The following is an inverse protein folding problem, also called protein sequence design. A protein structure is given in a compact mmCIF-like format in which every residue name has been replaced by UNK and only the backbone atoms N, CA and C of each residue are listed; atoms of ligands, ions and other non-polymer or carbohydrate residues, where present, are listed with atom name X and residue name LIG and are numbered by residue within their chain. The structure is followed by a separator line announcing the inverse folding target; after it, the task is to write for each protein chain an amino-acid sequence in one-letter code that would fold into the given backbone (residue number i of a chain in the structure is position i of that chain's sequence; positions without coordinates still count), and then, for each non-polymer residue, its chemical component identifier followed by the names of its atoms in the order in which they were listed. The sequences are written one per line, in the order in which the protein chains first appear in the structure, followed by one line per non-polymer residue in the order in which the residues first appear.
data_IF_262903450322
#
_entry.id   IF_262903450322
#
_cell.length_a   1.000
_cell.length_b   1.000
_cell.length_c   1.000
_cell.angle_alpha   90.00
_cell.angle_beta   90.00
_cell.angle_gamma   90.00
#
_symmetry.space_group_name_H-M   'P 1'
#
loop_
_entity.id
_entity.type
_entity.pdbx_description
1 polymer ?
#
# COMPACT_ATOMS: atom_id res chain seq x y z
N UNK A 1 7.16 21.96 -18.01
CA UNK A 1 7.75 22.64 -17.25
C UNK A 1 8.34 21.59 -16.12
N UNK A 2 9.74 20.71 -16.09
CA UNK A 2 10.34 20.73 -14.46
C UNK A 2 10.04 21.22 -13.06
N UNK A 3 9.05 21.19 -11.95
CA UNK A 3 9.44 21.70 -11.10
C UNK A 3 10.79 21.54 -10.44
N UNK A 4 11.57 21.99 -10.88
CA UNK A 4 12.82 22.26 -10.21
C UNK A 4 12.67 22.45 -8.69
N UNK A 5 13.68 22.07 -7.53
CA UNK A 5 13.48 22.21 -5.96
C UNK A 5 13.28 23.73 -6.02
N UNK A 6 12.78 24.74 -5.27
CA UNK A 6 13.13 25.91 -4.92
C UNK A 6 13.79 26.15 -3.98
N UNK A 7 14.78 26.53 -3.68
CA UNK A 7 15.77 27.01 -2.31
C UNK A 7 14.97 27.77 -1.66
N UNK A 8 15.33 27.50 -0.36
CA UNK A 8 14.50 27.77 0.54
C UNK A 8 15.15 29.05 1.53
N UNK A 9 14.23 30.09 1.62
CA UNK A 9 15.03 31.73 1.98
C UNK A 9 14.58 31.95 3.62
N UNK A 10 15.43 32.95 4.49
CA UNK A 10 15.37 32.81 5.58
C UNK A 10 14.46 33.71 6.59
N UNK A 11 13.67 34.00 6.06
CA UNK A 11 12.33 34.57 7.01
C UNK A 11 11.13 33.91 7.75
N UNK A 12 12.19 33.23 8.38
CA UNK A 12 11.33 32.15 9.32
C UNK A 12 9.92 32.42 10.10
N UNK A 13 8.85 32.35 9.88
CA UNK A 13 8.11 31.97 11.13
C UNK A 13 7.41 30.63 10.77
N UNK A 14 7.56 29.05 11.85
CA UNK A 14 7.06 27.85 11.91
C UNK A 14 7.67 27.15 11.26
N UNK A 15 7.88 27.60 9.63
CA UNK A 15 8.21 26.19 8.32
C UNK A 15 9.32 26.29 7.68
N UNK A 16 9.73 27.32 7.78
CA UNK A 16 11.11 26.92 6.84
C UNK A 16 12.21 26.09 7.29
N UNK A 17 12.24 24.83 8.17
CA UNK A 17 12.51 23.67 8.21
C UNK A 17 12.20 22.36 7.93
N UNK A 18 10.42 22.41 7.38
CA UNK A 18 9.74 21.42 7.33
C UNK A 18 10.16 20.92 5.82
N UNK A 19 10.62 19.77 5.71
CA UNK A 19 10.91 19.01 4.45
C UNK A 19 9.17 18.80 3.57
N UNK A 20 9.34 18.96 2.79
CA UNK A 20 7.82 18.69 1.39
C UNK A 20 8.09 17.28 1.50
N UNK A 21 6.68 16.33 2.92
CA UNK A 21 6.92 15.12 2.18
C UNK A 21 5.73 14.66 1.02
N UNK A 22 6.90 13.87 0.54
CA UNK A 22 6.32 12.74 -0.49
C UNK A 22 5.69 11.38 -0.12
N UNK A 23 4.39 11.24 -0.67
CA UNK A 23 3.71 9.81 -0.24
C UNK A 23 3.35 9.27 -1.76
N UNK A 24 4.00 8.06 -2.14
CA UNK A 24 4.14 7.99 -3.44
C UNK A 24 3.61 6.07 -3.38
N UNK A 25 2.10 6.16 -3.88
CA UNK A 25 1.42 4.87 -3.82
C UNK A 25 1.80 4.51 -5.45
N UNK A 26 2.19 3.15 -5.17
CA UNK A 26 2.20 2.30 -6.34
C UNK A 26 0.96 1.31 -6.09
N UNK A 27 0.24 1.50 -7.45
CA UNK A 27 -0.70 0.35 -7.69
C UNK A 27 -0.74 -0.69 -8.88
N UNK A 28 -0.75 -1.99 -8.68
CA UNK A 28 -0.61 -3.41 -9.47
C UNK A 28 -1.83 -3.86 -9.67
N UNK A 29 -2.38 -3.83 -8.73
CA UNK A 29 -4.15 -4.65 -9.48
C UNK A 29 -5.03 -3.59 -9.62
N UNK A 30 -6.16 -4.30 -9.83
CA UNK A 30 -7.28 -3.78 -9.81
C UNK A 30 -7.67 -2.43 -10.40
N UNK A 31 -6.43 -2.04 -11.66
CA UNK A 31 -6.94 -0.55 -12.03
C UNK A 31 -8.50 -0.72 -13.03
N UNK A 32 -8.97 0.95 -12.57
CA UNK A 32 -9.75 0.64 -13.93
C UNK A 32 -9.17 1.16 -15.34
N UNK A 33 -9.16 0.04 -16.49
CA UNK A 33 -8.73 0.45 -17.48
C UNK A 33 -8.15 1.81 -18.25
N UNK A 34 -9.22 3.05 -17.74
CA UNK A 34 -8.94 4.42 -18.41
C UNK A 34 -8.31 5.01 -17.67
N UNK A 35 -7.70 4.35 -16.36
CA UNK A 35 -6.66 5.09 -15.05
C UNK A 35 -5.18 4.14 -15.03
N UNK A 36 -5.22 3.52 -16.19
CA UNK A 36 -4.03 2.42 -16.76
C UNK A 36 -2.67 3.03 -17.02
N UNK A 37 -1.91 2.55 -16.62
CA UNK A 37 -0.77 4.05 -16.92
C UNK A 37 -0.67 5.01 -16.74
N UNK A 38 -1.43 5.77 -15.65
CA UNK A 38 -1.44 7.30 -15.33
C UNK A 38 -0.83 7.45 -13.95
N UNK A 39 -0.31 8.69 -13.78
CA UNK A 39 0.12 9.11 -12.36
C UNK A 39 -0.55 10.20 -12.13
N UNK A 40 -1.32 10.26 -11.08
CA UNK A 40 -1.94 11.63 -10.44
C UNK A 40 -1.29 12.08 -9.13
N UNK A 41 -1.37 13.12 -8.94
CA UNK A 41 -0.99 13.96 -8.06
C UNK A 41 -1.81 14.72 -7.37
N UNK A 42 -1.77 14.59 -5.92
CA UNK A 42 -2.90 15.16 -4.86
C UNK A 42 -1.92 16.07 -3.68
N UNK A 43 -2.23 17.48 -3.81
CA UNK A 43 -2.01 18.05 -2.49
C UNK A 43 -3.23 17.48 -1.57
N UNK A 44 -2.37 17.57 -0.05
CA UNK A 44 -3.56 17.64 1.08
C UNK A 44 -3.11 18.19 1.72
N UNK A 45 -3.76 19.39 2.76
CA UNK A 45 -4.29 20.53 3.38
C UNK A 45 -4.65 19.62 5.05
N UNK A 46 -3.80 20.23 5.79
CA UNK A 46 -4.72 19.87 7.38
C UNK A 46 -5.30 21.07 7.21
N UNK A 47 -6.53 20.47 7.40
CA UNK A 47 -8.05 21.34 8.05
C UNK A 47 -8.35 21.28 8.94
N UNK A 48 -7.57 20.45 10.05
CA UNK A 48 -8.12 20.40 11.70
C UNK A 48 -7.08 20.27 12.43
N UNK A 49 -6.74 20.64 13.66
CA UNK A 49 -6.04 19.96 14.53
C UNK A 49 -6.51 20.19 16.10
N UNK A 50 -6.34 19.48 16.48
CA UNK A 50 -7.16 18.76 17.96
C UNK A 50 -5.97 19.35 18.98
N UNK A 51 -6.00 19.42 20.48
CA UNK A 51 -5.07 19.37 21.09
C UNK A 51 -4.23 20.40 21.11
N UNK A 52 -4.59 21.72 21.16
CA UNK A 52 -3.36 22.59 21.06
C UNK A 52 -3.86 23.47 21.86
N UNK A 53 -2.77 23.22 22.99
CA UNK A 53 -3.09 24.32 24.43
C UNK A 53 -3.11 25.66 24.90
N UNK A 54 -2.20 26.44 23.48
CA UNK A 54 -2.55 27.80 22.81
C UNK A 54 -3.50 28.29 22.11
N UNK A 55 -4.64 28.94 22.47
CA UNK A 55 -5.69 29.39 21.75
C UNK A 55 -5.70 30.48 20.31
N UNK A 56 -4.34 31.17 21.09
CA UNK A 56 -3.61 32.30 20.04
C UNK A 56 -3.02 31.38 18.75
N UNK A 57 -2.34 30.44 19.08
CA UNK A 57 -1.31 29.26 18.29
C UNK A 57 -2.53 29.45 16.55
N UNK A 58 -1.89 29.92 15.79
CA UNK A 58 -3.00 29.87 14.29
C UNK A 58 -1.48 28.69 13.31
N UNK A 59 -2.04 28.08 12.98
CA UNK A 59 -0.80 27.42 12.05
C UNK A 59 -1.42 28.13 10.51
N UNK A 60 -0.80 28.55 9.42
CA UNK A 60 -0.88 28.96 8.37
C UNK A 60 -1.44 28.15 7.84
N UNK A 61 -2.13 27.49 7.12
CA UNK A 61 -2.82 26.72 6.00
C UNK A 61 -1.61 26.61 4.06
N UNK A 62 -1.06 27.93 4.12
CA UNK A 62 -0.20 27.94 3.19
C UNK A 62 1.27 27.44 3.38
N UNK A 63 1.50 27.38 4.93
CA UNK A 63 2.57 26.35 5.33
C UNK A 63 2.75 25.04 5.55
N UNK A 64 0.78 24.66 6.00
CA UNK A 64 0.56 23.38 5.95
C UNK A 64 0.45 22.51 5.06
N UNK A 65 0.81 22.95 3.27
CA UNK A 65 0.91 21.90 2.34
C UNK A 65 2.31 21.45 2.03
N UNK A 66 2.51 20.50 2.96
CA UNK A 66 3.88 19.79 2.78
C UNK A 66 3.94 18.37 2.36
N UNK A 67 2.37 17.97 2.31
CA UNK A 67 2.08 16.31 2.13
C UNK A 67 1.73 16.44 0.39
N UNK A 68 2.31 16.04 -0.26
CA UNK A 68 2.24 15.73 -1.60
C UNK A 68 1.83 13.97 -1.90
N UNK A 69 0.02 13.67 -2.03
CA UNK A 69 0.78 12.44 -2.67
C UNK A 69 0.47 11.90 -4.44
N UNK A 70 1.54 11.20 -4.67
CA UNK A 70 1.17 10.45 -6.00
C UNK A 70 0.85 9.39 -5.93
N UNK A 71 -0.26 9.11 -7.03
CA UNK A 71 -0.35 7.38 -6.94
C UNK A 71 0.21 7.15 -8.45
N UNK A 72 0.44 6.28 -8.58
CA UNK A 72 1.20 5.47 -9.98
C UNK A 72 0.63 4.45 -10.13
N UNK A 73 0.06 4.50 -11.60
CA UNK A 73 -0.67 3.17 -11.47
C UNK A 73 -0.72 2.48 -12.85
N UNK A 74 -0.07 1.22 -12.40
CA UNK A 74 0.43 0.48 -13.56
C UNK A 74 0.00 -0.47 -14.33
N UNK A 75 -0.56 -0.57 -15.41
CA UNK A 75 -1.26 -0.48 -16.42
C UNK A 75 -1.00 -2.42 -16.46
N UNK A 76 -0.11 -3.27 -16.63
CA UNK A 76 0.14 -4.34 -17.06
C UNK A 76 0.76 -4.42 -18.18
N UNK A 77 1.06 -5.47 -19.27
CA UNK A 77 2.12 -5.76 -19.74
C UNK A 77 1.57 -4.85 -21.27
N UNK A 78 0.09 -4.59 -21.75
CA UNK A 78 0.09 -4.05 -23.15
C UNK A 78 0.40 -2.35 -23.26
N UNK A 79 1.70 -2.49 -22.23
CA UNK A 79 2.43 -1.25 -22.80
C UNK A 79 3.32 -1.36 -23.92
N UNK A 80 3.67 -1.14 -24.91
CA UNK A 80 4.61 -1.01 -25.87
C UNK A 80 5.59 -0.29 -25.67
N UNK A 81 4.99 1.32 -25.44
CA UNK A 81 5.93 2.68 -24.90
C UNK A 81 7.05 2.49 -24.11
N UNK A 82 8.10 1.95 -24.52
CA UNK A 82 9.28 2.36 -23.29
C UNK A 82 8.99 4.10 -22.89
N UNK A 83 9.11 4.17 -21.46
CA UNK A 83 9.29 5.41 -20.43
C UNK A 83 9.33 4.79 -19.13
N UNK A 84 9.22 6.14 -18.50
CA UNK A 84 9.13 5.62 -16.53
C UNK A 84 7.84 4.67 -16.11
N UNK A 85 6.96 4.64 -16.31
CA UNK A 85 5.72 3.48 -16.26
C UNK A 85 6.29 2.18 -17.14
N UNK A 86 6.89 1.57 -17.83
CA UNK A 86 7.12 0.75 -18.04
C UNK A 86 7.96 0.22 -17.33
N UNK A 87 9.34 1.01 -16.79
CA UNK A 87 10.26 0.60 -16.36
C UNK A 87 9.63 0.28 -14.67
N UNK A 88 8.76 0.97 -14.27
CA UNK A 88 8.55 0.72 -12.89
C UNK A 88 7.47 -0.35 -12.90
N UNK A 89 6.96 -0.76 -14.26
CA UNK A 89 6.05 -2.08 -14.38
C UNK A 89 7.25 -3.09 -13.96
N UNK A 90 7.58 -2.96 -15.30
CA UNK A 90 8.90 -4.02 -15.71
C UNK A 90 9.82 -4.67 -13.50
N UNK A 91 10.08 -3.54 -12.67
CA UNK A 91 10.78 -3.17 -12.09
C UNK A 91 9.66 -4.51 -10.58
N UNK A 92 8.31 -3.53 -10.32
CA UNK A 92 7.20 -4.40 -9.59
C UNK A 92 6.62 -5.59 -9.72
N UNK A 93 6.88 -6.04 -11.29
CA UNK A 93 6.25 -7.22 -11.88
C UNK A 93 7.09 -8.47 -11.76
N UNK A 94 8.46 -8.14 -11.30
CA UNK A 94 9.65 -9.41 -11.83
C UNK A 94 9.67 -9.27 -13.53
N UNK A 95 9.38 -8.17 -14.21
CA UNK A 95 9.78 -8.63 -15.43
C UNK A 95 11.02 -7.84 -15.93
N UNK A 96 12.12 -9.34 -15.89
CA UNK A 96 13.38 -9.30 -15.56
C UNK A 96 14.10 -8.80 -17.58
N UNK A 97 13.19 -9.02 -18.34
CA UNK A 97 13.38 -8.56 -19.58
C UNK A 97 13.05 -7.04 -19.93
N UNK A 98 11.88 -6.48 -19.04
CA UNK A 98 11.46 -5.38 -19.54
C UNK A 98 12.71 -4.03 -19.09
N UNK A 99 13.09 -4.60 -17.48
CA UNK A 99 13.93 -3.80 -16.69
C UNK A 99 15.73 -3.66 -17.69
N UNK A 100 15.79 -5.32 -18.07
CA UNK A 100 16.91 -4.95 -18.93
C UNK A 100 17.35 -4.55 -20.01
N UNK A 101 15.47 -4.20 -20.59
CA UNK A 101 15.79 -3.20 -21.91
C UNK A 101 15.84 -1.88 -21.71
N UNK A 102 16.40 -1.40 -20.19
CA UNK A 102 16.76 0.28 -20.41
C UNK A 102 17.99 0.12 -19.64
N UNK A 103 18.68 -1.34 -19.47
CA UNK A 103 20.04 -1.27 -19.33
C UNK A 103 21.02 -1.48 -20.40
N UNK A 104 21.83 -0.19 -21.04
CA UNK A 104 23.47 -0.24 -21.82
C UNK A 104 23.82 -1.71 -21.48
N UNK A 105 24.22 -2.46 -22.80
CA UNK A 105 24.80 -3.93 -22.55
C UNK A 105 24.35 -4.97 -21.62
N UNK A 106 22.52 -5.39 -21.73
CA UNK A 106 22.15 -6.09 -21.09
C UNK A 106 22.53 -7.24 -21.40
N UNK A 107 23.43 -7.49 -22.22
CA UNK A 107 23.85 -9.18 -22.70
C UNK A 107 24.77 -9.58 -21.51
N UNK A 108 25.32 -8.21 -21.11
CA UNK A 108 25.96 -8.75 -20.02
C UNK A 108 26.45 -9.32 -18.79
N UNK A 109 26.91 -10.84 -18.70
CA UNK A 109 26.26 -11.74 -17.71
C UNK A 109 26.17 -11.16 -15.87
N UNK A 110 27.20 -10.32 -15.87
CA UNK A 110 27.23 -9.51 -14.73
C UNK A 110 25.81 -8.49 -14.37
N UNK A 111 25.58 -8.12 -15.38
CA UNK A 111 23.80 -7.08 -15.42
C UNK A 111 22.87 -7.98 -15.37
N UNK A 112 22.94 -9.44 -16.33
CA UNK A 112 21.80 -9.72 -16.28
C UNK A 112 21.40 -10.49 -14.60
N UNK A 113 22.16 -11.03 -14.03
CA UNK A 113 22.97 -11.30 -12.49
C UNK A 113 22.02 -10.53 -11.68
N UNK A 114 23.20 -9.24 -11.66
CA UNK A 114 22.50 -7.84 -10.53
C UNK A 114 21.03 -7.36 -10.91
N UNK A 115 20.56 -7.76 -12.22
CA UNK A 115 18.99 -7.59 -12.21
C UNK A 115 17.89 -8.56 -11.45
N UNK A 116 18.33 -9.96 -12.02
CA UNK A 116 17.54 -11.31 -11.63
C UNK A 116 17.91 -10.88 -9.93
N UNK A 117 19.02 -10.96 -9.60
CA UNK A 117 19.32 -11.06 -7.62
C UNK A 117 18.58 -9.46 -7.34
N UNK A 118 18.48 -8.19 -7.58
CA UNK A 118 17.27 -7.59 -7.20
C UNK A 118 15.91 -7.79 -7.18
N UNK A 119 15.60 -8.47 -8.28
CA UNK A 119 14.13 -8.37 -8.57
C UNK A 119 13.80 -9.72 -7.47
N UNK A 120 14.55 -10.81 -7.63
CA UNK A 120 14.30 -11.91 -6.25
C UNK A 120 14.32 -11.43 -5.17
N UNK A 121 15.26 -10.45 -4.82
CA UNK A 121 14.84 -9.81 -3.35
C UNK A 121 13.21 -8.92 -3.38
N UNK A 122 13.04 -8.41 -4.13
CA UNK A 122 11.40 -7.98 -4.37
C UNK A 122 10.46 -9.17 -4.08
N UNK A 123 10.51 -10.15 -4.96
CA UNK A 123 9.75 -10.96 -5.00
C UNK A 123 9.76 -12.20 -3.83
N UNK A 124 11.07 -12.26 -2.83
CA UNK A 124 11.41 -12.73 -1.54
C UNK A 124 10.26 -12.04 -0.36
N UNK A 125 10.35 -10.30 -0.72
CA UNK A 125 10.07 -9.73 0.39
C UNK A 125 8.14 -9.67 0.22
N UNK A 126 7.63 -9.64 -0.97
CA UNK A 126 6.45 -10.13 -1.15
C UNK A 126 5.79 -11.65 -0.67
N UNK A 127 6.61 -12.67 -0.95
CA UNK A 127 6.58 -14.12 -0.51
C UNK A 127 5.87 -14.10 0.91
N UNK A 128 7.27 -13.46 1.75
CA UNK A 128 7.28 -13.27 2.75
C UNK A 128 6.29 -12.71 4.01
N UNK A 129 5.63 -11.40 3.09
CA UNK A 129 4.33 -10.51 3.14
C UNK A 129 3.47 -11.65 3.18
N UNK A 130 3.08 -12.39 2.49
CA UNK A 130 2.07 -13.31 1.95
C UNK A 130 2.12 -14.32 3.18
N UNK A 131 3.05 -15.29 3.49
CA UNK A 131 3.33 -16.10 4.29
C UNK A 131 2.85 -15.67 5.78
N UNK A 132 3.40 -14.65 5.95
CA UNK A 132 2.93 -13.77 7.20
C UNK A 132 1.96 -13.26 7.39
N UNK A 133 0.89 -12.93 6.44
CA UNK A 133 -0.08 -12.54 6.32
C UNK A 133 -1.26 -13.68 6.12
N UNK A 134 -0.86 -14.78 5.98
CA UNK A 134 -1.87 -16.18 5.96
C UNK A 134 -1.68 -16.64 7.45
N UNK A 135 -0.32 -16.64 7.57
CA UNK A 135 -0.51 -17.14 9.35
C UNK A 135 -0.94 -16.51 10.46
N UNK A 136 -1.25 -15.12 9.96
CA UNK A 136 -1.32 -14.16 11.12
C UNK A 136 -3.17 -14.15 10.60
N UNK A 137 -3.52 -14.67 9.66
CA UNK A 137 -5.02 -14.65 9.27
C UNK A 137 -5.28 -15.78 9.79
N UNK A 138 -5.04 -17.15 9.34
CA UNK A 138 -5.45 -18.95 9.97
C UNK A 138 -5.21 -18.24 11.50
N UNK A 139 -4.36 -17.81 12.55
CA UNK A 139 -4.62 -17.97 14.08
C UNK A 139 -5.66 -16.79 14.09
N UNK A 140 -6.00 -15.74 14.19
CA UNK A 140 -7.17 -14.81 13.91
C UNK A 140 -8.38 -15.60 13.43
N UNK A 141 -8.54 -16.66 12.41
CA UNK A 141 -9.66 -17.57 12.09
C UNK A 141 -9.89 -18.60 13.53
N UNK A 142 -9.19 -19.32 13.74
CA UNK A 142 -8.52 -20.32 14.78
C UNK A 142 -9.34 -19.38 16.24
N UNK A 143 -8.85 -18.61 16.42
CA UNK A 143 -9.13 -17.57 17.37
C UNK A 143 -10.50 -17.26 17.55
N UNK A 144 -11.40 -16.84 16.65
CA UNK A 144 -12.22 -16.28 16.15
C UNK A 144 -13.65 -17.50 16.02
N UNK A 145 -12.96 -18.26 15.79
CA UNK A 145 -14.33 -19.37 15.44
C UNK A 145 -13.88 -20.34 17.29
N UNK A 146 -12.87 -20.37 17.80
CA UNK A 146 -12.74 -20.76 19.41
C UNK A 146 -13.48 -20.12 20.06
N UNK A 147 -13.52 -18.47 20.25
CA UNK A 147 -14.62 -17.73 21.03
C UNK A 147 -15.49 -18.22 20.45
N UNK A 148 -16.18 -17.98 19.09
CA UNK A 148 -17.63 -18.73 18.83
C UNK A 148 -17.94 -19.84 19.49
N UNK A 149 -17.39 -21.25 19.46
CA UNK A 149 -17.87 -22.45 20.20
C UNK A 149 -17.87 -22.36 21.39
N UNK A 150 -16.52 -21.49 22.33
CA UNK A 150 -17.22 -21.20 23.67
C UNK A 150 -18.20 -21.00 23.93
N UNK A 151 -18.58 -19.63 23.66
CA UNK A 151 -20.05 -19.35 23.90
C UNK A 151 -21.43 -20.09 23.23
N UNK A 152 -21.40 -20.55 22.12
CA UNK A 152 -22.33 -21.51 22.28
C UNK A 152 -22.58 -22.35 23.13
N UNK A 153 -21.36 -23.19 23.64
CA UNK A 153 -21.25 -24.37 24.65
C UNK A 153 -22.03 -23.72 25.52
N UNK A 154 -21.37 -22.74 25.66
CA UNK A 154 -21.87 -22.19 27.51
C UNK A 154 -23.22 -21.71 27.16
N UNK A 155 -23.80 -21.54 26.80
CA UNK A 155 -25.28 -21.08 26.39
C UNK A 155 -25.80 -22.40 25.98
N UNK A 156 -25.13 -23.84 25.24
CA UNK A 156 -25.88 -24.93 25.45
C UNK A 156 -26.61 -24.98 23.85
N UNK A 157 -25.98 -24.03 22.90
CA UNK A 157 -26.18 -24.11 21.78
C UNK A 157 -25.60 -24.67 20.68
N UNK A 158 -26.04 -26.34 21.15
CA UNK A 158 -25.04 -27.09 20.27
C UNK A 158 -25.27 -27.72 18.77
N UNK A 159 -26.88 -27.48 18.23
CA UNK A 159 -27.14 -27.43 16.90
C UNK A 159 -26.62 -26.08 15.94
N UNK A 160 -26.15 -25.78 16.80
CA UNK A 160 -25.33 -23.56 15.60
C UNK A 160 -24.37 -24.03 16.09
N UNK A 161 -23.39 -24.94 16.92
CA UNK A 161 -21.98 -25.27 16.88
C UNK A 161 -21.82 -26.14 15.65
N UNK A 162 -22.39 -27.19 15.80
CA UNK A 162 -22.68 -28.22 14.50
C UNK A 162 -22.62 -27.51 13.13
N UNK A 163 -23.63 -26.88 12.93
CA UNK A 163 -24.31 -26.09 11.70
C UNK A 163 -22.93 -24.85 11.54
N UNK A 164 -22.07 -24.37 12.75
CA UNK A 164 -21.41 -23.03 12.34
C UNK A 164 -20.18 -23.71 11.73
N UNK A 165 -20.00 -25.12 12.16
CA UNK A 165 -18.53 -25.84 11.34
C UNK A 165 -18.49 -25.83 9.92
N UNK A 166 -20.19 -26.28 9.49
CA UNK A 166 -20.27 -27.04 8.03
C UNK A 166 -20.42 -25.57 7.29
N UNK A 167 -21.50 -24.22 7.77
CA UNK A 167 -21.98 -23.21 7.01
C UNK A 167 -21.70 -21.96 7.19
N UNK A 168 -20.50 -21.52 6.71
CA UNK A 168 -20.00 -20.33 6.27
C UNK A 168 -21.03 -18.99 6.55
N UNK A 169 -22.00 -19.03 5.77
CA UNK A 169 -22.96 -18.11 5.70
C UNK A 169 -23.40 -18.06 7.46
N UNK A 170 -23.92 -18.93 7.74
CA UNK A 170 -24.55 -19.10 9.16
C UNK A 170 -23.74 -18.53 10.18
N UNK A 171 -22.22 -19.24 9.99
CA UNK A 171 -21.20 -18.64 10.79
C UNK A 171 -20.39 -17.11 11.14
N UNK A 172 -20.77 -16.22 9.67
CA UNK A 172 -20.70 -15.23 9.63
C UNK A 172 -21.79 -14.60 10.49
N UNK A 173 -23.13 -15.07 10.40
CA UNK A 173 -24.06 -14.06 10.79
C UNK A 173 -24.15 -14.53 12.45
N UNK A 174 -23.38 -15.77 13.27
CA UNK A 174 -23.24 -16.03 14.79
C UNK A 174 -22.18 -14.98 15.22
N UNK A 175 -20.98 -14.55 13.90
CA UNK A 175 -20.21 -13.35 14.73
C UNK A 175 -20.53 -12.23 14.52
N UNK A 176 -21.68 -11.71 14.11
CA UNK A 176 -22.22 -10.95 13.94
C UNK A 176 -23.28 -10.22 15.14
N UNK A 177 -23.96 -11.53 15.50
CA UNK A 177 -24.59 -11.41 16.73
C UNK A 177 -23.91 -11.49 17.88
N UNK A 178 -22.39 -12.30 18.12
CA UNK A 178 -22.10 -11.88 19.10
C UNK A 178 -20.47 -11.12 18.96
N UNK A 179 -20.63 -9.99 18.22
CA UNK A 179 -19.41 -9.27 18.39
C UNK A 179 -18.77 -9.83 18.10
N UNK A 180 -18.17 -10.89 17.20
CA UNK A 180 -16.57 -11.51 16.87
C UNK A 180 -15.99 -10.90 15.85
#
# INVERSE_FOLDING_TARGET
MSAQLDKIGENGKGYGHLEKVYSIWICLDNIPRKLENTISYYKMQNYKNEGIKDKEFRIDSWESDLLEIIIVRLGGEGQEEKGLLDLLYGLFSGNQKKVLSYIPDSDNQVRQKEVSDMLSMISYAEENGIKKGEKKGEKKGENRLGALINILLKNKRYSDAEKASEDEVYREQLYKEYKL
#
